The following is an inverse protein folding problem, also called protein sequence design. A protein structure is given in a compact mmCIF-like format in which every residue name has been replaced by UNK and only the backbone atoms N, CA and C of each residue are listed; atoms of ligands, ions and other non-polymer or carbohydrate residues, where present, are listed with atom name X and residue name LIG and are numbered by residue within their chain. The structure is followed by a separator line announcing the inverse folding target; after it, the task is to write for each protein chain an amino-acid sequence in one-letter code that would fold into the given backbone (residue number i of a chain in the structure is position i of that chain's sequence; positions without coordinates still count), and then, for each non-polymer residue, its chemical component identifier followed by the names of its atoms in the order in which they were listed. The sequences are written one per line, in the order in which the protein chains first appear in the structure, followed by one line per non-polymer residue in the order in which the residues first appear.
data_IF_864007225306
#
_entry.id   IF_864007225306
#
_cell.length_a   1.000
_cell.length_b   1.000
_cell.length_c   1.000
_cell.angle_alpha   90.00
_cell.angle_beta   90.00
_cell.angle_gamma   90.00
#
_symmetry.space_group_name_H-M   'P 1'
#
loop_
_entity.id
_entity.type
_entity.pdbx_description
1 polymer ?
#
# COMPACT_ATOMS: atom_id res chain seq x y z
N UNK A 1 -7.03 -23.16 9.33
CA UNK A 1 -8.12 -23.54 10.06
C UNK A 1 -8.96 -22.31 10.25
N UNK A 2 -10.38 -22.74 10.19
CA UNK A 2 -11.11 -21.56 9.64
C UNK A 2 -11.70 -21.10 11.38
N UNK A 3 -10.95 -19.33 11.42
CA UNK A 3 -11.65 -18.98 12.80
C UNK A 3 -12.97 -18.51 12.77
N UNK A 4 -13.62 -18.61 14.00
CA UNK A 4 -14.69 -18.07 14.11
C UNK A 4 -14.81 -16.68 13.86
N UNK A 5 -15.84 -15.91 12.96
CA UNK A 5 -15.86 -14.72 12.86
C UNK A 5 -17.41 -14.59 12.81
N UNK A 6 -17.41 -13.34 13.87
CA UNK A 6 -18.83 -12.60 14.09
C UNK A 6 -18.81 -11.34 13.72
N UNK A 7 -19.99 -10.46 12.50
CA UNK A 7 -20.04 -9.52 11.61
C UNK A 7 -21.09 -8.67 11.82
N UNK A 8 -21.40 -7.71 12.57
CA UNK A 8 -22.55 -6.80 13.17
C UNK A 8 -22.77 -5.35 12.07
N UNK A 9 -23.48 -5.37 11.28
CA UNK A 9 -24.21 -4.14 10.29
C UNK A 9 -25.26 -3.75 10.91
N UNK A 10 -25.64 -2.70 10.82
CA UNK A 10 -26.54 -1.90 10.97
C UNK A 10 -27.49 -1.57 9.24
N UNK A 11 -26.98 -2.03 8.26
CA UNK A 11 -27.72 -1.43 7.16
C UNK A 11 -28.11 -3.45 6.85
N UNK A 12 -29.28 -3.76 6.44
CA UNK A 12 -30.08 -4.59 5.98
C UNK A 12 -29.40 -5.06 4.89
N UNK A 13 -28.91 -4.58 3.84
CA UNK A 13 -28.68 -4.74 2.60
C UNK A 13 -27.30 -5.33 2.64
N UNK A 14 -26.43 -4.99 3.26
CA UNK A 14 -24.76 -5.11 3.90
C UNK A 14 -24.85 -6.83 4.66
N UNK A 15 -25.92 -7.07 5.51
CA UNK A 15 -25.93 -7.88 6.37
C UNK A 15 -26.65 -9.26 5.22
N UNK A 16 -27.41 -9.31 4.32
CA UNK A 16 -28.08 -10.09 3.57
C UNK A 16 -27.01 -10.60 2.37
N UNK A 17 -26.13 -9.15 2.40
CA UNK A 17 -24.79 -9.76 0.81
C UNK A 17 -24.00 -10.33 1.58
N UNK A 18 -23.39 -10.49 2.67
CA UNK A 18 -22.61 -10.92 3.76
C UNK A 18 -23.14 -12.12 3.56
N UNK A 19 -24.28 -12.56 4.10
CA UNK A 19 -24.93 -14.14 4.76
C UNK A 19 -25.03 -14.63 3.79
N UNK A 20 -24.83 -14.29 2.38
CA UNK A 20 -25.49 -15.01 1.49
C UNK A 20 -24.24 -15.41 0.52
N UNK A 21 -22.70 -15.09 1.23
CA UNK A 21 -21.49 -15.09 0.86
C UNK A 21 -20.40 -15.81 1.53
N UNK A 22 -20.57 -15.75 2.67
CA UNK A 22 -19.56 -16.17 4.01
C UNK A 22 -20.48 -16.74 4.80
N UNK A 23 -19.49 -17.90 5.29
CA UNK A 23 -19.96 -18.81 6.41
C UNK A 23 -19.53 -18.24 7.76
N UNK A 24 -20.53 -17.71 8.11
CA UNK A 24 -20.02 -16.36 9.75
C UNK A 24 -21.41 -16.20 10.19
N UNK A 25 -20.91 -16.11 11.59
CA UNK A 25 -22.40 -15.35 12.47
C UNK A 25 -22.66 -13.71 11.98
N UNK A 26 -23.49 -13.45 11.35
CA UNK A 26 -24.18 -12.41 10.59
C UNK A 26 -25.20 -11.39 11.87
N UNK A 27 -25.29 -10.57 11.70
CA UNK A 27 -26.23 -9.66 13.04
C UNK A 27 -26.81 -8.61 12.38
N UNK A 28 -27.64 -8.31 12.31
CA UNK A 28 -28.06 -7.01 11.79
C UNK A 28 -28.54 -5.97 13.29
N UNK A 29 -27.35 -5.45 13.35
CA UNK A 29 -27.62 -4.51 15.29
C UNK A 29 -26.37 -3.63 14.75
N UNK A 30 -26.83 -2.72 15.61
CA UNK A 30 -25.47 -1.17 16.02
C UNK A 30 -24.27 -2.11 16.41
N UNK A 31 -23.44 -2.02 15.55
CA UNK A 31 -22.09 -2.43 16.59
C UNK A 31 -21.67 -1.62 17.51
N UNK A 32 -22.11 -0.75 18.17
CA UNK A 32 -21.47 -0.07 18.98
C UNK A 32 -22.42 0.06 20.29
N UNK A 33 -23.32 -1.11 20.77
CA UNK A 33 -23.92 -1.39 21.68
C UNK A 33 -23.35 -2.80 22.65
N UNK A 34 -23.03 -2.24 23.52
CA UNK A 34 -22.36 -3.71 24.24
C UNK A 34 -22.83 -4.46 24.46
N UNK A 35 -23.96 -4.42 24.57
CA UNK A 35 -25.40 -6.28 24.61
C UNK A 35 -25.21 -6.76 23.45
N UNK A 36 -25.22 -6.18 21.85
CA UNK A 36 -24.99 -6.53 20.48
C UNK A 36 -23.72 -7.40 20.73
N UNK A 37 -22.21 -7.15 21.48
CA UNK A 37 -21.37 -7.37 20.90
C UNK A 37 -21.09 -8.66 22.28
N UNK A 38 -21.79 -9.06 23.15
CA UNK A 38 -21.60 -9.79 23.83
C UNK A 38 -22.40 -11.18 23.39
N UNK A 39 -23.53 -10.50 22.68
CA UNK A 39 -24.36 -11.77 21.72
C UNK A 39 -23.48 -12.52 20.72
N UNK A 40 -22.99 -11.47 19.79
CA UNK A 40 -22.01 -11.94 18.95
C UNK A 40 -20.47 -12.45 19.29
N UNK A 41 -20.71 -12.47 20.67
CA UNK A 41 -19.64 -13.58 21.27
C UNK A 41 -18.48 -12.58 21.84
N UNK A 42 -17.80 -11.84 21.93
CA UNK A 42 -16.73 -10.33 22.46
C UNK A 42 -16.20 -11.47 23.55
N UNK A 43 -17.35 -11.95 24.62
CA UNK A 43 -16.36 -12.06 25.34
C UNK A 43 -15.46 -13.37 25.44
N UNK A 44 -14.99 -13.68 24.67
CA UNK A 44 -14.26 -14.96 24.03
C UNK A 44 -13.64 -14.82 22.68
N UNK A 45 -13.73 -13.52 22.42
CA UNK A 45 -12.84 -13.27 20.91
C UNK A 45 -11.28 -12.64 21.14
N UNK A 46 -10.72 -13.24 20.54
CA UNK A 46 -9.30 -12.28 20.10
C UNK A 46 -9.30 -11.52 19.74
N UNK A 47 -10.14 -10.41 19.09
CA UNK A 47 -9.91 -9.27 18.20
C UNK A 47 -11.45 -8.99 17.93
N UNK A 48 -11.32 -7.68 17.74
CA UNK A 48 -12.17 -6.68 17.65
C UNK A 48 -12.13 -5.44 16.50
N UNK A 49 -12.79 -6.08 15.46
CA UNK A 49 -12.10 -4.59 14.06
C UNK A 49 -13.33 -4.06 13.93
N UNK A 50 -13.22 -2.51 14.23
CA UNK A 50 -14.10 -1.55 13.88
C UNK A 50 -14.08 -0.63 12.17
N UNK A 51 -14.60 -1.16 11.50
CA UNK A 51 -14.27 -0.42 10.02
C UNK A 51 -15.80 0.21 9.98
N UNK A 52 -16.40 0.43 10.30
CA UNK A 52 -17.49 1.31 9.98
C UNK A 52 -17.13 2.51 9.23
N UNK A 53 -18.37 3.76 8.80
CA UNK A 53 -17.75 4.32 8.20
C UNK A 53 -17.70 6.00 8.78
N UNK A 54 -18.13 5.99 10.15
CA UNK A 54 -18.17 6.88 11.56
C UNK A 54 -16.77 6.55 12.48
N UNK A 55 -15.62 7.36 11.89
CA UNK A 55 -14.45 7.28 12.84
C UNK A 55 -14.70 7.29 14.90
N UNK A 56 -15.57 8.02 15.03
CA UNK A 56 -16.27 8.19 16.33
C UNK A 56 -16.96 7.29 16.92
N UNK A 57 -17.96 6.57 16.19
CA UNK A 57 -18.57 5.04 16.24
C UNK A 57 -17.33 3.91 16.56
N UNK A 58 -16.58 3.82 15.26
CA UNK A 58 -15.29 2.74 15.38
C UNK A 58 -14.67 2.77 16.74
N UNK A 59 -14.10 4.30 17.29
CA UNK A 59 -13.30 4.16 18.51
C UNK A 59 -14.41 4.25 19.68
N UNK A 60 -15.69 4.74 19.86
CA UNK A 60 -16.36 4.36 20.91
C UNK A 60 -16.48 3.05 21.28
N UNK A 61 -16.46 2.54 20.65
CA UNK A 61 -17.17 0.92 20.23
C UNK A 61 -15.49 -0.08 20.55
N UNK A 62 -14.21 0.78 20.53
CA UNK A 62 -13.21 -0.02 20.87
C UNK A 62 -12.91 0.19 22.66
N UNK A 63 -13.52 1.45 22.75
CA UNK A 63 -13.04 1.65 23.98
C UNK A 63 -14.08 1.48 25.14
N UNK A 64 -15.60 0.86 24.61
CA UNK A 64 -16.28 0.42 25.44
C UNK A 64 -16.27 -1.15 25.64
N UNK A 65 -15.48 -1.68 25.11
CA UNK A 65 -14.66 -2.91 24.62
C UNK A 65 -13.30 -3.19 25.46
N UNK A 66 -12.38 -2.27 25.55
CA UNK A 66 -11.64 -1.62 26.46
C UNK A 66 -11.60 -2.02 27.64
N UNK A 67 -12.88 -1.39 28.07
CA UNK A 67 -13.40 -1.01 29.41
C UNK A 67 -13.67 -2.31 30.23
N UNK A 68 -14.49 -3.13 29.45
CA UNK A 68 -15.18 -4.82 29.78
C UNK A 68 -14.03 -5.72 29.72
N UNK A 69 -13.68 -5.87 28.40
CA UNK A 69 -12.67 -7.01 27.76
C UNK A 69 -11.38 -6.28 27.03
N UNK A 70 -10.49 -6.20 28.27
CA UNK A 70 -9.13 -5.31 28.04
C UNK A 70 -8.50 -6.07 27.71
N UNK A 71 -8.50 -7.60 27.45
CA UNK A 71 -7.62 -8.41 27.04
C UNK A 71 -7.30 -8.51 25.21
N UNK A 72 -9.16 -8.40 25.04
CA UNK A 72 -9.46 -8.47 23.53
C UNK A 72 -8.57 -7.46 22.63
N UNK A 73 -7.92 -7.51 21.40
CA UNK A 73 -6.96 -7.37 20.79
C UNK A 73 -8.17 -5.86 20.07
N UNK A 74 -8.23 -4.47 19.77
CA UNK A 74 -8.79 -3.48 18.90
C UNK A 74 -8.34 -2.96 18.25
N UNK A 75 -8.98 -3.08 16.73
CA UNK A 75 -8.09 -2.41 16.17
C UNK A 75 -9.48 -1.35 15.34
N UNK A 76 -9.09 -0.37 15.49
CA UNK A 76 -10.27 0.71 14.73
C UNK A 76 -9.38 1.33 13.56
N UNK A 77 -10.63 1.55 11.89
CA UNK A 77 -10.55 2.16 11.36
C UNK A 77 -10.60 3.88 11.46
N UNK A 78 -9.51 4.86 11.38
CA UNK A 78 -9.79 6.19 11.60
C UNK A 78 -9.20 6.97 10.74
N UNK A 79 -10.05 7.66 10.06
CA UNK A 79 -9.77 8.42 8.66
C UNK A 79 -9.85 10.29 9.01
N UNK A 80 -10.30 10.35 10.03
CA UNK A 80 -9.61 11.43 10.97
C UNK A 80 -8.25 12.04 11.04
N UNK A 81 -6.99 12.44 10.49
CA UNK A 81 -5.67 12.81 11.26
C UNK A 81 -5.98 13.60 12.51
N UNK A 82 -6.79 14.71 12.84
CA UNK A 82 -7.18 15.28 14.20
C UNK A 82 -7.10 14.00 15.45
N UNK A 83 -7.31 12.87 15.09
CA UNK A 83 -7.90 11.94 16.65
C UNK A 83 -6.46 11.08 16.54
N UNK A 84 -5.26 11.61 15.83
CA UNK A 84 -3.96 11.15 16.51
C UNK A 84 -3.30 11.79 16.87
N UNK A 85 -2.74 11.15 18.07
CA UNK A 85 -2.44 12.24 18.93
C UNK A 85 -0.70 12.21 18.35
N UNK A 86 -0.13 13.50 17.54
CA UNK A 86 1.25 13.69 17.06
C UNK A 86 1.82 15.32 17.37
N UNK A 87 1.09 15.80 18.36
CA UNK A 87 1.87 17.22 18.86
C UNK A 87 3.40 16.64 19.56
N UNK A 88 4.38 17.47 19.65
CA UNK A 88 5.08 17.40 20.19
C UNK A 88 5.53 17.05 22.04
N UNK A 89 4.51 18.01 22.33
CA UNK A 89 4.22 17.72 23.97
C UNK A 89 3.90 16.16 24.33
N UNK A 90 2.63 15.91 23.44
CA UNK A 90 2.15 14.13 23.08
C UNK A 90 3.48 13.33 23.21
N UNK A 91 4.67 13.53 22.24
CA UNK A 91 5.57 12.83 22.08
C UNK A 91 6.23 12.68 23.10
N UNK A 92 6.60 14.05 24.10
CA UNK A 92 7.35 14.30 25.46
C UNK A 92 7.05 13.48 26.29
N UNK A 93 5.62 13.67 26.37
CA UNK A 93 4.88 13.14 27.99
C UNK A 93 5.29 11.52 27.64
N UNK A 94 4.58 10.66 26.21
CA UNK A 94 4.81 9.49 26.06
C UNK A 94 6.10 8.95 26.74
N UNK A 95 7.24 9.53 26.06
CA UNK A 95 8.51 8.96 26.24
C UNK A 95 9.03 8.95 27.66
N UNK A 96 8.23 10.01 28.83
CA UNK A 96 8.77 9.93 29.72
C UNK A 96 7.82 9.05 30.74
N UNK A 97 7.11 8.79 30.56
CA UNK A 97 5.69 8.19 31.44
C UNK A 97 5.51 6.59 31.80
N UNK A 98 6.53 5.48 30.70
CA UNK A 98 5.72 4.34 30.44
C UNK A 98 7.03 3.48 29.90
N UNK A 99 8.48 4.34 30.43
CA UNK A 99 9.19 3.09 29.66
C UNK A 99 8.86 2.85 28.22
N UNK A 100 8.50 3.58 27.41
CA UNK A 100 8.08 3.15 25.84
C UNK A 100 7.32 3.00 25.76
N UNK A 101 6.11 2.35 26.24
CA UNK A 101 4.78 1.54 26.20
C UNK A 101 3.89 2.99 25.85
N UNK A 102 3.66 2.83 25.00
CA UNK A 102 2.33 3.62 24.25
C UNK A 102 1.29 2.74 25.33
N UNK A 103 0.05 4.11 25.85
CA UNK A 103 -1.07 3.67 26.05
C UNK A 103 -2.20 4.00 25.07
N UNK A 104 -2.75 2.74 24.81
CA UNK A 104 -3.69 3.07 23.52
C UNK A 104 -4.63 4.07 23.99
N UNK A 105 -4.78 4.55 22.45
CA UNK A 105 -5.50 6.42 22.55
C UNK A 105 -6.88 5.53 22.80
N UNK A 106 -7.99 5.58 23.65
CA UNK A 106 -9.51 5.47 23.57
C UNK A 106 -9.41 3.81 23.83
N UNK A 107 -8.32 3.33 24.46
CA UNK A 107 -8.08 1.50 24.46
C UNK A 107 -8.02 0.54 22.92
N UNK A 108 -7.62 1.61 22.03
CA UNK A 108 -7.49 1.07 20.82
C UNK A 108 -6.08 0.77 20.66
N UNK A 109 -5.98 -0.79 20.48
CA UNK A 109 -4.97 -1.08 20.26
C UNK A 109 -3.65 -0.20 18.97
N UNK A 110 -4.71 -0.76 17.97
CA UNK A 110 -4.12 -0.37 16.54
C UNK A 110 -5.11 0.45 15.37
N UNK A 111 -4.92 1.88 15.12
CA UNK A 111 -5.54 3.02 14.71
C UNK A 111 -4.97 2.71 13.21
N UNK A 112 -5.88 2.22 12.00
CA UNK A 112 -5.50 1.88 10.96
C UNK A 112 -6.32 3.30 10.38
N UNK A 113 -4.92 4.30 9.66
CA UNK A 113 -5.12 5.22 8.09
C UNK A 113 -5.53 4.86 7.02
N UNK A 114 -6.63 5.05 6.45
CA UNK A 114 -6.15 4.59 4.99
C UNK A 114 -5.69 5.40 3.88
N UNK A 115 -5.78 6.37 4.14
CA UNK A 115 -5.23 7.57 3.34
C UNK A 115 -3.64 7.30 3.63
N UNK A 116 -3.34 6.73 4.84
CA UNK A 116 -1.66 6.95 5.11
C UNK A 116 -1.16 5.35 4.70
N UNK A 117 -1.82 3.89 4.76
CA UNK A 117 -1.67 3.20 4.19
C UNK A 117 -1.97 3.29 2.56
N UNK A 118 -2.28 3.77 2.02
CA UNK A 118 -2.42 4.28 0.32
C UNK A 118 -1.40 4.64 0.01
N UNK A 119 -0.70 6.10 0.81
CA UNK A 119 0.35 6.56 0.44
C UNK A 119 1.58 6.11 0.85
N UNK A 120 1.52 5.42 1.79
CA UNK A 120 3.16 4.38 1.91
C UNK A 120 2.81 3.28 0.97
N UNK A 121 2.03 2.76 0.74
CA UNK A 121 2.18 1.97 -0.53
C UNK A 121 2.36 2.57 -1.84
N UNK A 122 2.14 3.34 -1.98
CA UNK A 122 2.40 4.22 -3.50
C UNK A 122 3.97 4.44 -3.18
N UNK A 123 4.62 5.47 -2.00
CA UNK A 123 6.01 5.50 -1.52
C UNK A 123 6.87 4.15 -1.57
N UNK A 124 6.07 2.97 -1.31
CA UNK A 124 7.10 1.62 -1.70
C UNK A 124 7.18 1.36 -2.95
N UNK A 125 6.21 1.79 -3.66
CA UNK A 125 6.27 1.59 -5.30
C UNK A 125 7.45 2.07 -5.97
N UNK A 126 7.32 3.53 -5.59
CA UNK A 126 8.23 3.93 -6.17
C UNK A 126 9.65 4.05 -5.80
N UNK A 127 10.12 3.75 -4.61
CA UNK A 127 11.12 3.37 -4.11
C UNK A 127 12.07 2.06 -4.47
N UNK A 128 11.12 1.13 -4.89
CA UNK A 128 11.57 0.31 -5.64
C UNK A 128 11.37 0.44 -7.15
N UNK A 129 11.16 1.77 -7.38
CA UNK A 129 11.62 1.83 -9.14
C UNK A 129 9.79 1.90 -9.88
N UNK A 130 9.20 2.04 -9.38
CA UNK A 130 7.70 1.60 -9.65
C UNK A 130 8.07 0.43 -10.71
N UNK A 131 7.99 -0.59 -9.68
CA UNK A 131 7.57 -2.19 -9.80
C UNK A 131 6.23 -2.48 -9.62
N UNK A 132 5.72 -3.37 -10.12
CA UNK A 132 4.24 -3.88 -9.76
C UNK A 132 4.54 -4.71 -8.26
N UNK A 133 3.21 -4.73 -7.38
CA UNK A 133 3.09 -5.91 -6.54
C UNK A 133 4.41 -6.01 -5.79
N UNK A 134 5.46 -4.70 -5.09
CA UNK A 134 6.18 -5.00 -4.31
C UNK A 134 6.13 -5.08 -2.82
N UNK A 135 6.53 -6.03 -1.87
CA UNK A 135 6.46 -6.30 -0.59
C UNK A 135 7.75 -6.35 0.04
N UNK A 136 8.21 -5.34 1.04
CA UNK A 136 9.59 -5.26 1.81
C UNK A 136 9.27 -6.46 2.92
N UNK A 137 10.54 -6.96 3.29
CA UNK A 137 10.54 -8.19 4.51
C UNK A 137 12.11 -7.77 5.15
N UNK A 138 11.97 -8.10 6.17
CA UNK A 138 13.15 -7.80 7.01
C UNK A 138 13.91 -7.17 7.59
N UNK A 139 13.48 -6.29 7.74
CA UNK A 139 13.80 -4.68 8.50
C UNK A 139 14.31 -4.32 6.41
N UNK A 140 13.58 -4.28 5.61
CA UNK A 140 13.79 -3.74 4.13
C UNK A 140 15.36 -4.27 3.70
N UNK A 141 15.24 -5.28 4.64
CA UNK A 141 16.77 -5.94 3.60
C UNK A 141 16.32 -6.68 2.02
N UNK A 142 15.13 -7.40 2.37
CA UNK A 142 14.52 -8.68 1.37
C UNK A 142 12.89 -7.75 0.87
N UNK A 143 12.58 -7.95 -0.38
CA UNK A 143 11.37 -7.39 -1.06
C UNK A 143 11.15 -8.75 -2.18
N UNK A 144 9.95 -8.71 -1.50
CA UNK A 144 9.30 -9.86 -3.17
C UNK A 144 8.57 -8.66 -4.12
N UNK A 145 9.27 -9.05 -5.04
CA UNK A 145 9.24 -7.92 -6.19
C UNK A 145 8.58 -8.83 -7.35
N UNK A 146 7.17 -8.66 -8.12
CA UNK A 146 6.38 -9.02 -9.10
C UNK A 146 7.16 -8.74 -10.65
N UNK A 147 7.79 -9.73 -11.13
CA UNK A 147 8.15 -8.93 -12.83
C UNK A 147 7.52 -9.93 -13.33
N UNK A 148 7.66 -9.57 -14.89
CA UNK A 148 7.44 -9.91 -15.97
C UNK A 148 8.08 -10.80 -16.65
N UNK A 149 8.18 -12.05 -17.09
CA UNK A 149 9.15 -12.43 -18.34
C UNK A 149 8.88 -11.91 -19.98
N UNK A 150 9.62 -10.91 -20.42
CA UNK A 150 9.96 -10.63 -21.55
C UNK A 150 10.09 -11.64 -22.49
N UNK A 151 9.55 -11.22 -23.99
CA UNK A 151 9.76 -12.02 -24.68
C UNK A 151 11.48 -11.61 -25.44
N UNK A 152 12.12 -13.00 -25.07
CA UNK A 152 13.56 -12.36 -25.89
C UNK A 152 14.66 -12.52 -24.56
N UNK A 153 14.14 -12.20 -23.21
CA UNK A 153 14.91 -12.41 -21.99
C UNK A 153 15.47 -13.77 -21.43
N UNK A 154 16.40 -13.59 -20.82
CA UNK A 154 17.10 -14.53 -20.46
C UNK A 154 16.24 -15.54 -19.50
N UNK A 155 15.75 -15.61 -19.14
CA UNK A 155 14.34 -16.38 -18.53
C UNK A 155 13.46 -16.80 -19.64
N UNK A 156 12.96 -16.40 -20.67
CA UNK A 156 11.87 -16.97 -21.33
C UNK A 156 12.74 -17.96 -22.06
N UNK A 157 11.45 -19.09 -21.71
CA UNK A 157 11.69 -20.64 -21.98
C UNK A 157 12.47 -21.52 -21.18
N UNK A 158 13.19 -21.03 -19.89
CA UNK A 158 13.92 -21.63 -19.00
C UNK A 158 13.06 -22.50 -18.24
N UNK A 159 13.84 -23.31 -17.86
CA UNK A 159 13.05 -24.24 -16.51
C UNK A 159 13.79 -23.53 -14.77
N UNK A 160 13.39 -22.97 -14.20
CA UNK A 160 13.23 -22.90 -12.67
C UNK A 160 14.69 -23.48 -12.59
N UNK A 161 14.78 -24.77 -12.50
CA UNK A 161 16.08 -25.04 -11.90
C UNK A 161 17.17 -24.59 -12.63
N UNK A 162 17.53 -23.97 -14.10
CA UNK A 162 17.84 -23.59 -14.61
C UNK A 162 18.20 -22.39 -14.83
N UNK A 163 17.25 -21.43 -14.26
CA UNK A 163 17.39 -20.09 -13.36
C UNK A 163 18.55 -19.84 -12.62
N UNK A 164 18.35 -20.90 -11.98
CA UNK A 164 19.74 -20.80 -10.30
C UNK A 164 21.03 -20.68 -10.69
N UNK A 165 21.14 -21.21 -11.61
CA UNK A 165 22.59 -20.95 -12.30
C UNK A 165 23.05 -20.05 -13.87
N UNK A 166 22.17 -19.27 -13.98
CA UNK A 166 22.15 -18.01 -14.50
C UNK A 166 22.75 -16.52 -13.80
N UNK A 167 22.74 -16.56 -12.48
CA UNK A 167 22.78 -15.60 -10.93
C UNK A 167 23.49 -16.11 -10.20
N UNK A 168 24.25 -15.84 -9.48
CA UNK A 168 25.41 -16.21 -8.13
C UNK A 168 24.58 -15.48 -7.32
N UNK A 169 22.75 -15.20 -7.14
CA UNK A 169 22.67 -14.66 -6.12
C UNK A 169 21.59 -15.30 -5.29
N UNK A 170 21.24 -15.18 -4.04
CA UNK A 170 19.93 -15.86 -3.16
C UNK A 170 18.72 -15.35 -3.50
N UNK A 171 18.14 -15.51 -4.29
CA UNK A 171 16.42 -15.22 -4.40
C UNK A 171 15.44 -16.53 -4.01
N UNK A 172 14.36 -16.80 -4.31
CA UNK A 172 13.36 -17.20 -4.03
C UNK A 172 12.23 -16.78 -4.86
N UNK A 173 11.86 -17.82 -5.96
CA UNK A 173 10.30 -17.15 -6.61
C UNK A 173 9.41 -18.39 -5.80
N UNK A 174 8.85 -17.23 -5.56
CA UNK A 174 7.63 -17.49 -4.56
C UNK A 174 6.25 -17.80 -5.15
N UNK A 175 6.46 -17.33 -6.12
CA UNK A 175 5.17 -17.94 -7.64
C UNK A 175 5.03 -17.87 -8.39
N UNK A 176 4.43 -18.46 -9.86
CA UNK A 176 4.66 -17.84 -10.84
C UNK A 176 2.57 -17.61 -11.49
N UNK A 177 2.64 -16.46 -12.05
CA UNK A 177 1.64 -16.20 -12.53
C UNK A 177 1.08 -16.44 -14.08
N UNK A 178 0.44 -17.76 -14.66
CA UNK A 178 0.42 -17.83 -16.33
C UNK A 178 -1.56 -17.64 -16.38
N UNK A 179 -1.68 -16.65 -17.59
CA UNK A 179 -2.76 -16.24 -17.76
C UNK A 179 -3.74 -15.54 -16.39
N UNK A 180 -2.98 -15.08 -15.52
CA UNK A 180 -4.18 -14.88 -14.54
C UNK A 180 -4.48 -15.97 -13.29
N UNK A 181 -3.66 -16.54 -13.50
CA UNK A 181 -4.10 -18.04 -12.58
C UNK A 181 -2.54 -18.23 -11.98
N UNK A 182 -2.62 -17.74 -10.58
CA UNK A 182 -1.17 -17.87 -9.75
C UNK A 182 -1.15 -19.25 -9.42
N UNK A 183 0.12 -19.97 -9.12
CA UNK A 183 0.39 -21.60 -8.87
C UNK A 183 1.72 -21.01 -8.44
N UNK A 184 2.38 -21.97 -7.11
CA UNK A 184 3.73 -22.74 -6.40
C UNK A 184 4.23 -23.27 -7.56
N UNK A 185 5.61 -22.79 -7.42
CA UNK A 185 6.29 -23.30 -8.54
C UNK A 185 7.23 -24.48 -8.33
N UNK A 186 7.45 -25.70 -9.32
CA UNK A 186 8.59 -26.00 -8.99
C UNK A 186 10.08 -26.36 -9.94
N UNK A 187 11.20 -26.57 -9.76
CA UNK A 187 12.01 -26.87 -10.29
C UNK A 187 12.05 -27.23 -11.94
N UNK A 188 10.71 -27.95 -12.17
CA UNK A 188 10.54 -27.98 -13.50
C UNK A 188 9.99 -27.23 -14.37
N UNK A 189 9.33 -26.00 -13.46
CA UNK A 189 7.91 -25.38 -13.98
C UNK A 189 9.06 -24.35 -15.31
N UNK A 190 7.83 -24.31 -16.23
CA UNK A 190 8.74 -23.58 -17.69
C UNK A 190 8.60 -22.21 -17.29
N UNK A 191 9.16 -21.32 -17.55
CA UNK A 191 9.26 -19.38 -17.43
C UNK A 191 8.42 -19.27 -19.10
N UNK A 192 7.38 -19.14 -19.45
CA UNK A 192 6.90 -18.68 -20.81
C UNK A 192 7.10 -16.88 -21.23
N UNK A 193 7.24 -16.48 -22.39
CA UNK A 193 7.02 -14.67 -22.42
C UNK A 193 6.08 -14.78 -21.66
N UNK A 194 5.27 -13.31 -21.32
CA UNK A 194 4.26 -13.00 -20.51
C UNK A 194 3.87 -13.64 -19.36
N UNK A 195 4.17 -14.45 -18.62
CA UNK A 195 4.16 -15.11 -17.27
C UNK A 195 4.70 -13.98 -16.66
N UNK A 196 4.08 -13.73 -15.44
CA UNK A 196 4.67 -12.69 -14.52
C UNK A 196 5.10 -14.08 -13.56
N UNK A 197 6.69 -13.81 -12.54
CA UNK A 197 6.38 -14.01 -10.93
C UNK A 197 7.05 -13.33 -10.15
N UNK A 198 6.79 -13.84 -8.73
CA UNK A 198 7.01 -13.31 -7.40
C UNK A 198 7.60 -13.88 -7.43
N UNK A 199 9.11 -12.99 -6.95
CA UNK A 199 10.18 -13.08 -6.21
C UNK A 199 10.95 -12.58 -4.91
N UNK A 200 11.78 -13.05 -4.37
CA UNK A 200 11.56 -13.06 -2.92
C UNK A 200 13.40 -12.56 -3.18
N UNK A 201 13.92 -11.68 -2.85
CA UNK A 201 15.23 -11.34 -3.22
C UNK A 201 15.73 -10.00 -2.24
N UNK A 202 16.90 -10.22 -2.23
CA UNK A 202 17.66 -9.20 -1.62
C UNK A 202 17.86 -7.65 -2.32
N UNK A 203 17.16 -6.33 -1.99
CA UNK A 203 16.75 -4.94 -2.39
C UNK A 203 17.64 -4.63 -3.11
N UNK A 204 19.28 -4.90 -2.83
CA UNK A 204 20.24 -4.77 -3.91
C UNK A 204 20.56 -5.76 -4.96
N UNK A 205 19.28 -6.61 -5.18
CA UNK A 205 19.60 -7.64 -6.29
C UNK A 205 18.68 -7.63 -7.04
N UNK A 206 17.66 -6.68 -6.70
CA UNK A 206 16.53 -7.03 -8.18
C UNK A 206 16.68 -6.32 -9.10
N UNK A 207 17.70 -5.36 -9.65
CA UNK A 207 18.06 -4.32 -10.65
C UNK A 207 18.85 -5.89 -11.36
N UNK A 208 19.53 -6.77 -11.06
CA UNK A 208 20.43 -7.79 -11.84
C UNK A 208 18.95 -8.92 -12.16
N UNK A 209 18.11 -9.10 -11.08
CA UNK A 209 17.05 -10.47 -11.52
C UNK A 209 15.74 -9.69 -12.59
N UNK A 210 15.64 -7.95 -12.46
CA UNK A 210 15.00 -7.48 -13.40
C UNK A 210 15.62 -7.22 -15.03
N UNK A 211 16.84 -7.39 -15.12
CA UNK A 211 17.12 -7.54 -16.24
C UNK A 211 17.80 -8.80 -16.91
N UNK A 212 17.33 -9.49 -16.02
CA UNK A 212 17.03 -11.52 -16.70
C UNK A 212 15.57 -11.48 -16.85
N UNK A 213 14.73 -11.02 -16.52
CA UNK A 213 13.33 -10.80 -17.04
C UNK A 213 13.24 -10.04 -17.98
N UNK A 214 14.29 -9.01 -18.44
CA UNK A 214 14.27 -8.52 -20.06
C UNK A 214 13.59 -6.73 -19.63
N UNK A 215 13.55 -6.64 -18.14
CA UNK A 215 13.50 -5.03 -17.84
C UNK A 215 14.67 -4.39 -17.07
N UNK A 216 14.75 -3.56 -17.28
CA UNK A 216 15.60 -2.52 -16.34
C UNK A 216 15.26 -1.39 -15.52
N UNK A 217 15.66 -1.39 -14.79
CA UNK A 217 14.83 -0.50 -13.46
C UNK A 217 15.49 0.95 -13.56
N UNK A 218 14.95 1.70 -14.20
CA UNK A 218 15.54 3.12 -14.42
C UNK A 218 15.48 3.80 -12.72
N UNK A 219 16.13 4.95 -13.00
CA UNK A 219 16.14 5.85 -11.71
C UNK A 219 14.93 6.42 -12.42
N UNK A 220 13.97 6.75 -11.32
CA UNK A 220 12.84 7.55 -11.34
C UNK A 220 13.53 9.26 -10.89
N UNK A 221 14.05 10.15 -11.98
CA UNK A 221 14.37 11.40 -11.32
C UNK A 221 13.46 12.67 -11.27
N UNK A 222 12.39 12.41 -12.83
CA UNK A 222 11.33 12.99 -12.56
C UNK A 222 9.84 13.11 -12.13
N UNK A 223 9.83 13.15 -10.93
CA UNK A 223 8.51 12.65 -10.58
C UNK A 223 7.12 14.00 -11.23
N UNK A 224 5.86 13.43 -11.60
CA UNK A 224 5.12 14.17 -11.16
C UNK A 224 3.82 13.54 -10.17
N UNK A 225 3.21 14.31 -9.75
CA UNK A 225 1.94 13.64 -8.48
C UNK A 225 0.95 14.43 -9.02
N UNK A 226 -0.09 14.12 -9.49
CA UNK A 226 -1.23 14.45 -10.19
C UNK A 226 -2.16 13.99 -8.56
N UNK A 227 -2.90 15.06 -7.68
CA UNK A 227 -3.54 14.92 -7.09
C UNK A 227 -2.99 15.46 -5.95
N UNK A 228 -3.01 17.24 -5.19
CA UNK A 228 -2.78 17.84 -3.71
C UNK A 228 -3.84 17.69 -2.80
N UNK A 229 -4.10 16.33 -2.59
CA UNK A 229 -5.59 15.90 -1.40
C UNK A 229 -4.32 15.10 -0.72
N UNK A 230 -5.37 14.55 0.34
CA UNK A 230 -4.41 13.71 1.45
C UNK A 230 -3.56 12.93 1.04
N UNK A 231 -4.16 12.10 0.63
CA UNK A 231 -3.21 10.96 0.14
C UNK A 231 -1.89 11.37 -0.95
N UNK A 232 -2.26 12.51 -1.34
CA UNK A 232 -1.38 13.12 -2.56
C UNK A 232 -0.04 13.94 -1.54
N UNK A 233 -0.68 14.91 -0.38
CA UNK A 233 0.04 15.00 0.56
C UNK A 233 1.23 14.60 1.38
N UNK A 234 0.88 12.97 1.76
CA UNK A 234 1.36 11.72 2.09
C UNK A 234 2.25 11.28 1.52
N UNK A 235 2.29 10.83 0.45
CA UNK A 235 3.35 10.78 -1.42
C UNK A 235 4.16 12.16 -1.11
N UNK A 236 4.11 13.04 -1.05
CA UNK A 236 4.61 13.86 -1.31
C UNK A 236 5.63 14.73 -0.07
N UNK A 237 5.24 14.39 1.20
CA UNK A 237 5.82 14.54 2.32
C UNK A 237 6.97 13.79 2.60
N UNK A 238 6.82 12.11 2.27
CA UNK A 238 7.72 10.80 1.97
C UNK A 238 8.90 10.85 0.80
N UNK A 239 8.56 11.26 -0.35
CA UNK A 239 9.12 11.70 -1.22
C UNK A 239 10.21 12.75 -1.39
N UNK A 240 9.58 13.90 -0.59
CA UNK A 240 9.93 15.24 -0.88
C UNK A 240 10.76 15.97 0.63
N UNK A 241 11.92 15.30 1.41
CA UNK A 241 12.61 15.56 2.38
C UNK A 241 12.62 17.08 2.59
N UNK A 242 12.42 17.46 4.25
CA UNK A 242 12.27 18.64 4.32
C UNK A 242 13.86 19.50 4.65
N UNK A 243 13.94 21.05 4.14
CA UNK A 243 14.85 21.55 3.54
C UNK A 243 15.42 21.54 5.18
N UNK A 244 15.34 21.37 6.75
CA UNK A 244 16.08 21.45 7.58
C UNK A 244 17.05 20.38 7.87
N UNK A 245 18.12 20.85 8.48
CA UNK A 245 19.66 20.25 8.51
C UNK A 245 19.81 18.92 8.86
N UNK A 246 20.63 18.15 7.98
CA UNK A 246 21.30 17.24 8.02
C UNK A 246 22.01 17.11 9.63
N UNK A 247 21.55 16.27 10.14
CA UNK A 247 22.18 15.98 11.53
C UNK A 247 23.35 14.85 11.25
N UNK A 248 24.27 14.76 11.54
CA UNK A 248 25.17 13.59 11.42
C UNK A 248 24.62 12.84 11.75
N UNK A 249 24.01 12.48 12.49
CA UNK A 249 23.38 11.09 12.56
C UNK A 249 22.58 10.51 11.61
N UNK A 250 22.20 11.08 10.15
CA UNK A 250 21.84 10.77 9.24
C UNK A 250 22.79 10.30 7.95
N UNK A 251 23.74 10.54 8.78
CA UNK A 251 25.13 10.07 7.37
C UNK A 251 25.83 8.44 7.80
N UNK A 252 24.68 7.69 8.92
CA UNK A 252 25.14 6.90 9.44
C UNK A 252 23.82 5.77 9.07
N UNK A 253 22.84 6.68 8.80
CA UNK A 253 21.31 5.72 8.35
C UNK A 253 21.48 5.43 6.66
N UNK A 254 21.47 3.83 6.20
CA UNK A 254 22.17 3.40 5.01
C UNK A 254 20.75 3.39 4.16
N UNK A 255 19.73 4.22 4.57
CA UNK A 255 18.68 4.49 3.89
C UNK A 255 18.77 6.00 2.71
N UNK A 256 19.58 5.73 1.75
CA UNK A 256 19.69 6.97 0.89
C UNK A 256 18.57 6.55 0.00
N UNK A 257 16.77 7.07 0.53
CA UNK A 257 16.10 7.58 -0.53
C UNK A 257 16.88 8.34 -1.46
N UNK A 258 17.01 7.73 -2.37
CA UNK A 258 17.29 8.51 -4.01
C UNK A 258 16.38 9.25 -4.46
N UNK A 259 16.69 10.58 -4.35
CA UNK A 259 15.57 12.00 -4.49
C UNK A 259 15.57 11.98 -5.92
N UNK A 260 14.41 12.62 -5.87
CA UNK A 260 13.71 12.68 -7.16
C UNK A 260 14.88 14.60 -7.62
N UNK A 261 15.30 14.67 -8.99
CA UNK A 261 15.87 15.58 -9.05
C UNK A 261 15.10 16.94 -9.79
N UNK A 262 13.21 16.43 -10.33
CA UNK A 262 12.81 17.28 -10.87
C UNK A 262 11.25 16.97 -9.75
N UNK A 263 10.01 17.26 -8.99
CA UNK A 263 9.02 17.10 -8.56
C UNK A 263 7.82 17.86 -8.62
N UNK A 264 6.67 17.74 -9.36
CA UNK A 264 5.33 18.48 -9.78
C UNK A 264 4.47 17.72 -9.09
N UNK A 265 3.72 18.43 -8.75
CA UNK A 265 2.25 18.79 -8.01
C UNK A 265 1.31 19.33 -8.89
N UNK A 266 0.29 18.65 -9.61
CA UNK A 266 -0.65 19.01 -10.14
C UNK A 266 -1.94 18.60 -9.21
N UNK A 267 -2.69 19.88 -9.09
CA UNK A 267 -4.33 19.79 -9.03
C UNK A 267 -4.81 20.65 -9.61
N UNK A 268 -6.85 20.53 -9.80
CA UNK A 268 -7.08 21.48 -10.60
C UNK A 268 -7.75 22.25 -9.40
N UNK A 269 -7.48 21.92 -7.91
CA UNK A 269 -7.77 22.70 -7.07
C UNK A 269 -7.14 24.15 -6.34
N UNK A 270 -7.91 24.94 -6.49
CA UNK A 270 -6.61 26.46 -5.75
C UNK A 270 -6.50 26.05 -4.71
N UNK A 271 -7.09 25.70 -3.57
CA UNK A 271 -6.90 25.84 -2.30
C UNK A 271 -6.03 24.90 -1.71
N UNK A 272 -6.17 23.07 -2.21
CA UNK A 272 -5.05 22.53 -2.39
C UNK A 272 -3.58 22.97 -2.90
N UNK A 273 -3.84 23.07 -3.95
CA UNK A 273 -2.41 23.76 -4.80
C UNK A 273 -2.18 25.19 -3.79
N UNK A 274 -2.61 25.83 -3.12
CA UNK A 274 -2.13 26.88 -2.87
C UNK A 274 -1.22 25.92 -1.09
N UNK A 275 -2.08 25.35 -0.45
CA UNK A 275 -1.85 24.56 0.59
C UNK A 275 -0.10 23.90 0.27
N UNK A 276 -0.29 22.91 -0.54
CA UNK A 276 1.09 22.24 -1.27
C UNK A 276 2.11 23.31 -1.58
N UNK A 277 1.88 23.90 -2.61
CA UNK A 277 2.96 25.00 -2.68
C UNK A 277 3.49 25.76 -1.04
N UNK A 278 2.68 25.93 -0.15
CA UNK A 278 3.52 26.85 0.96
C UNK A 278 3.90 25.10 1.71
N UNK A 279 3.56 23.93 1.80
CA UNK A 279 4.19 22.93 2.55
C UNK A 279 5.37 22.58 1.47
N UNK A 280 5.19 22.42 0.30
CA UNK A 280 6.39 21.83 -0.21
C UNK A 280 7.47 22.75 -1.24
N UNK A 281 8.08 23.83 -0.73
CA UNK A 281 8.73 24.95 -0.91
C UNK A 281 10.15 24.50 -2.32
N UNK A 282 10.17 22.99 -2.33
CA UNK A 282 11.40 22.37 -3.34
C UNK A 282 10.44 21.69 -4.69
N UNK A 283 9.18 21.59 -4.34
CA UNK A 283 8.63 20.91 -5.48
C UNK A 283 7.73 22.29 -6.42
N UNK A 284 7.47 21.78 -7.66
CA UNK A 284 6.78 22.80 -8.71
C UNK A 284 5.65 22.79 -8.29
N UNK A 285 4.40 23.17 -8.28
CA UNK A 285 3.19 23.31 -7.82
C UNK A 285 2.24 24.04 -8.88
N UNK A 286 1.24 23.04 -9.47
CA UNK A 286 0.31 24.28 -10.62
C UNK A 286 -1.23 23.41 -10.31
N UNK A 287 -1.93 24.95 -10.51
CA UNK A 287 -2.99 24.87 -10.40
C UNK A 287 -3.83 24.38 -11.82
N UNK A 288 -3.67 23.47 -12.29
CA UNK A 288 -4.07 23.01 -13.93
C UNK A 288 -4.76 21.44 -13.99
N UNK A 289 -5.56 21.47 -14.74
CA UNK A 289 -6.02 20.19 -15.03
C UNK A 289 -5.16 19.14 -15.91
N UNK A 290 -4.94 18.15 -15.44
CA UNK A 290 -4.11 17.17 -15.49
C UNK A 290 -4.02 16.47 -16.80
N UNK A 291 -5.67 16.40 -17.92
CA UNK A 291 -6.03 16.20 -18.99
C UNK A 291 -6.12 17.18 -20.49
N UNK A 292 -5.32 18.23 -19.76
CA UNK A 292 -4.80 19.86 -20.77
C UNK A 292 -3.83 19.12 -21.26
N UNK A 293 -3.73 18.71 -22.48
CA UNK A 293 -2.72 18.68 -23.47
C UNK A 293 -1.43 19.75 -23.67
N UNK A 294 -2.36 21.31 -23.80
CA UNK A 294 -1.53 22.31 -23.47
C UNK A 294 -0.55 22.55 -22.35
N UNK A 295 -0.74 22.36 -21.69
CA UNK A 295 -0.17 22.70 -20.29
C UNK A 295 0.52 21.54 -19.66
N UNK A 296 0.32 20.30 -20.50
CA UNK A 296 1.23 18.79 -20.30
C UNK A 296 2.32 19.33 -21.24
N UNK A 297 2.24 19.51 -22.74
CA UNK A 297 3.39 19.71 -23.52
C UNK A 297 4.46 21.06 -23.03
N UNK A 298 3.82 22.19 -22.41
CA UNK A 298 4.75 23.66 -21.95
C UNK A 298 5.45 22.67 -20.74
N UNK A 299 4.53 22.45 -20.22
CA UNK A 299 5.78 21.49 -18.71
C UNK A 299 6.26 20.64 -19.27
N UNK A 300 6.49 19.88 -20.06
CA UNK A 300 7.06 18.61 -21.13
C UNK A 300 6.91 17.68 -19.94
N UNK A 301 5.68 17.77 -18.69
CA UNK A 301 5.74 16.00 -18.50
C UNK A 301 6.00 15.26 -19.43
N UNK A 302 5.46 14.49 -20.61
CA UNK A 302 5.72 13.60 -21.29
C UNK A 302 7.09 13.19 -20.98
N UNK A 303 8.00 13.73 -20.71
CA UNK A 303 9.12 13.58 -20.39
C UNK A 303 9.83 12.81 -19.10
N UNK A 304 8.63 12.89 -18.28
CA UNK A 304 8.62 12.33 -16.89
C UNK A 304 9.03 10.97 -16.81
N UNK A 305 9.86 10.76 -15.54
CA UNK A 305 10.14 9.02 -15.56
C UNK A 305 9.15 8.27 -14.85
N UNK A 306 8.28 9.20 -13.75
CA UNK A 306 7.03 8.55 -13.47
C UNK A 306 5.57 9.82 -13.22
N UNK A 307 4.84 9.11 -13.40
CA UNK A 307 3.33 9.77 -13.24
C UNK A 307 2.90 9.31 -12.03
N UNK A 308 2.05 9.82 -10.89
CA UNK A 308 1.37 9.25 -9.72
C UNK A 308 0.06 9.79 -9.77
N UNK A 309 -1.03 9.22 -10.65
CA UNK A 309 -2.39 9.56 -10.09
C UNK A 309 -3.00 9.44 -8.83
N UNK A 310 -3.09 9.94 -8.27
CA UNK A 310 -3.72 10.24 -6.34
C UNK A 310 -4.68 11.08 -6.03
N UNK A 311 -5.82 11.00 -6.68
CA UNK A 311 -6.81 12.50 -6.78
C UNK A 311 -8.17 11.30 -6.40
N UNK A 312 -8.71 11.93 -6.20
CA UNK A 312 -9.85 10.85 -5.10
C UNK A 312 -10.92 10.45 -5.76
N UNK A 313 -11.08 10.41 -7.21
CA UNK A 313 -11.72 9.87 -8.64
C UNK A 313 -10.76 8.96 -9.00
N UNK A 314 -10.60 7.35 -8.25
CA UNK A 314 -10.28 6.18 -8.70
C UNK A 314 -10.31 5.97 -10.13
N UNK A 315 -11.47 6.19 -10.65
CA UNK A 315 -11.71 5.87 -12.07
C UNK A 315 -10.90 6.72 -12.83
N UNK A 316 -10.89 8.16 -12.52
CA UNK A 316 -9.75 9.10 -13.09
C UNK A 316 -8.77 8.45 -13.15
N UNK A 317 -7.98 8.46 -12.28
CA UNK A 317 -6.90 7.73 -11.80
C UNK A 317 -6.19 7.10 -12.66
N UNK A 318 -7.24 5.49 -12.95
CA UNK A 318 -6.54 4.86 -14.25
C UNK A 318 -6.60 5.23 -15.69
N UNK A 319 -7.29 5.86 -16.09
CA UNK A 319 -7.67 6.53 -17.23
C UNK A 319 -6.68 7.76 -17.68
N UNK A 320 -6.23 8.93 -16.89
CA UNK A 320 -5.04 9.66 -16.71
C UNK A 320 -3.87 8.68 -16.41
N UNK A 321 -3.25 8.12 -15.72
CA UNK A 321 -2.47 7.10 -15.70
C UNK A 321 -1.92 6.72 -17.18
N UNK A 322 -2.91 5.69 -17.75
CA UNK A 322 -2.64 5.38 -18.63
C UNK A 322 -2.50 6.43 -20.02
N UNK A 323 -3.23 7.59 -19.78
CA UNK A 323 -3.00 8.53 -20.99
C UNK A 323 -1.63 9.07 -20.89
N UNK A 324 -1.28 9.56 -19.54
CA UNK A 324 0.44 10.26 -19.43
C UNK A 324 0.94 9.37 -19.96
N UNK A 325 0.93 7.52 -19.76
CA UNK A 325 1.94 6.93 -20.41
C UNK A 325 1.90 7.05 -22.38
N UNK A 326 0.42 6.98 -22.62
CA UNK A 326 0.45 7.06 -24.17
C UNK A 326 0.81 8.62 -24.21
N UNK A 327 1.43 9.70 -23.62
CA UNK A 327 2.03 10.42 -24.36
C UNK A 327 3.58 10.83 -24.06
N UNK A 328 4.17 9.68 -23.17
CA UNK A 328 5.47 9.21 -23.30
C UNK A 328 5.91 9.17 -22.18
N UNK A 329 5.53 9.44 -20.59
CA UNK A 329 5.78 9.26 -19.37
C UNK A 329 6.49 7.48 -18.99
N UNK A 330 7.88 7.89 -18.53
CA UNK A 330 8.56 6.76 -18.27
C UNK A 330 7.89 4.94 -17.94
N UNK A 331 6.86 5.51 -16.73
CA UNK A 331 5.98 4.82 -15.53
C UNK A 331 4.79 5.70 -14.96
N UNK A 332 3.85 4.82 -14.81
CA UNK A 332 2.58 5.26 -14.22
C UNK A 332 2.51 4.34 -12.91
N UNK A 333 2.06 5.01 -12.13
CA UNK A 333 1.24 4.10 -10.84
C UNK A 333 -0.46 5.29 -10.29
N UNK A 334 -1.29 4.08 -10.07
CA UNK A 334 -2.51 5.02 -9.96
C UNK A 334 -3.22 4.14 -8.78
N UNK A 335 -3.84 5.05 -8.11
CA UNK A 335 -4.41 4.64 -6.92
C UNK A 335 -5.75 4.29 -7.46
N UNK A 336 -6.30 2.82 -7.11
CA UNK A 336 -7.47 2.43 -7.56
C UNK A 336 -8.37 1.65 -6.36
N UNK A 337 -9.92 1.77 -6.27
CA UNK A 337 -10.67 1.05 -5.00
C UNK A 337 -9.93 -0.05 -4.67
N UNK A 338 -10.10 -1.05 -5.39
CA UNK A 338 -9.71 -2.53 -5.16
C UNK A 338 -8.58 -3.52 -6.21
N UNK A 339 -8.28 -4.53 -5.88
CA UNK A 339 -7.75 -5.48 -6.70
C UNK A 339 -8.28 -6.07 -8.23
N UNK A 340 -9.68 -5.75 -8.24
CA UNK A 340 -10.65 -5.67 -9.12
C UNK A 340 -10.04 -4.62 -10.39
N UNK A 341 -9.99 -3.94 -9.70
CA UNK A 341 -9.71 -2.20 -10.33
C UNK A 341 -8.35 -2.33 -10.59
N UNK A 342 -7.55 -3.20 -9.91
CA UNK A 342 -6.39 -2.99 -10.60
C UNK A 342 -6.00 -3.94 -11.84
N UNK A 343 -6.60 -4.95 -11.93
CA UNK A 343 -6.83 -6.09 -12.79
C UNK A 343 -6.54 -5.13 -14.12
N UNK A 344 -8.05 -4.36 -13.81
CA UNK A 344 -8.33 -3.66 -15.10
C UNK A 344 -7.29 -2.28 -15.74
N UNK A 345 -6.79 -1.76 -14.77
CA UNK A 345 -6.16 -0.94 -14.90
C UNK A 345 -4.78 -0.90 -15.50
N UNK A 346 -4.24 -2.14 -14.84
CA UNK A 346 -3.05 -3.18 -15.58
C UNK A 346 -3.07 -3.36 -17.26
N UNK A 347 -4.65 -3.73 -18.02
CA UNK A 347 -5.23 -4.08 -19.02
C UNK A 347 -5.49 -2.33 -19.80
N UNK A 348 -5.56 -1.41 -18.93
CA UNK A 348 -5.45 0.18 -20.01
C UNK A 348 -3.96 0.05 -19.74
N UNK A 349 -2.74 -0.24 -19.15
CA UNK A 349 -1.29 0.03 -19.35
C UNK A 349 -0.92 0.76 -18.40
N UNK A 350 -1.64 0.75 -17.53
CA UNK A 350 -1.05 1.58 -16.18
C UNK A 350 0.11 0.44 -15.54
N UNK A 351 1.04 0.71 -15.31
CA UNK A 351 2.35 -0.13 -14.57
C UNK A 351 2.35 -0.63 -13.11
N UNK A 352 1.71 0.11 -12.74
CA UNK A 352 1.56 -0.12 -10.97
C UNK A 352 0.15 0.36 -10.19
N UNK A 353 -0.72 -0.34 -10.02
CA UNK A 353 -2.36 0.21 -9.87
C UNK A 353 -1.89 -0.64 -8.31
N UNK A 354 -1.81 0.67 -7.20
CA UNK A 354 -2.29 0.65 -5.81
C UNK A 354 -3.73 0.33 -5.31
N UNK A 355 -3.98 -0.34 -4.95
CA UNK A 355 -5.42 -0.96 -4.35
C UNK A 355 -5.83 -0.04 -2.96
N UNK A 356 -6.41 0.60 -2.80
CA UNK A 356 -6.69 1.18 -1.37
C UNK A 356 -7.36 0.27 -0.38
N UNK A 357 -7.96 0.00 -0.68
CA UNK A 357 -8.70 -1.39 0.34
C UNK A 357 -7.99 -2.48 0.92
N UNK A 358 -7.61 -2.94 -0.12
CA UNK A 358 -6.21 -4.14 -0.27
C UNK A 358 -4.77 -3.72 1.14
N UNK A 359 -4.81 -2.18 0.67
CA UNK A 359 -3.57 -1.81 1.80
C UNK A 359 -4.27 -1.77 3.38
N UNK A 360 -5.18 -1.81 3.19
CA UNK A 360 -6.05 -1.56 4.50
C UNK A 360 -6.52 -2.71 5.33
N UNK A 361 -6.77 -3.74 4.11
CA UNK A 361 -7.04 -4.92 4.69
C UNK A 361 -5.50 -5.54 5.32
N UNK A 362 -4.62 -5.41 4.23
CA UNK A 362 -3.19 -6.17 4.78
C UNK A 362 -2.82 -5.37 5.94
N UNK A 363 -3.08 -4.58 6.18
CA UNK A 363 -2.59 -3.55 7.53
C UNK A 363 -3.52 -4.06 8.82
N UNK A 364 -4.56 -4.60 8.73
CA UNK A 364 -5.67 -5.25 9.56
C UNK A 364 -4.72 -6.54 10.27
N UNK A 365 -4.76 -7.21 8.99
CA UNK A 365 -4.52 -8.71 9.08
C UNK A 365 -3.01 -8.73 9.59
N UNK A 366 -2.54 -7.88 8.98
CA UNK A 366 -1.30 -8.05 10.04
C UNK A 366 -1.14 -7.72 11.28
N UNK A 367 -1.69 -7.23 12.00
CA UNK A 367 -1.77 -7.01 13.25
C UNK A 367 -3.26 -8.35 13.83
N UNK A 368 -3.98 -8.98 13.55
CA UNK A 368 -4.67 -9.93 13.75
C UNK A 368 -3.85 -11.19 14.17
N UNK A 369 -2.89 -11.43 13.41
CA UNK A 369 -2.50 -12.70 13.30
C UNK A 369 -1.12 -13.09 14.16
N UNK A 370 -0.90 -11.75 15.47
CA UNK A 370 -0.29 -12.32 16.54
C UNK A 370 1.34 -11.39 16.08
N UNK A 371 2.05 -11.41 17.50
CA UNK A 371 3.56 -10.79 17.78
C UNK A 371 4.82 -11.56 16.39
N UNK A 372 4.03 -12.71 16.31
CA UNK A 372 5.13 -13.47 15.38
C UNK A 372 4.52 -13.21 13.95
N UNK A 373 3.79 -12.69 13.63
CA UNK A 373 3.84 -12.19 11.79
C UNK A 373 3.87 -10.68 12.01
N UNK A 374 4.97 -10.34 11.44
CA UNK A 374 5.21 -9.03 10.93
C UNK A 374 4.22 -8.17 9.80
N UNK A 375 4.53 -8.61 8.71
CA UNK A 375 3.87 -8.65 7.41
C UNK A 375 2.95 -9.80 6.76
N UNK A 376 2.28 -9.61 5.93
CA UNK A 376 1.28 -10.56 4.90
C UNK A 376 0.97 -10.15 4.05
N UNK A 377 1.04 -10.73 2.98
CA UNK A 377 1.19 -10.42 1.29
C UNK A 377 0.53 -11.36 0.22
N UNK A 378 -1.47 -10.54 0.43
CA UNK A 378 -1.61 -11.44 -0.75
C UNK A 378 -1.69 -11.69 -2.15
N UNK A 379 -1.36 -12.44 -2.70
CA UNK A 379 -1.06 -12.25 -3.88
C UNK A 379 -2.74 -12.46 -4.70
N UNK A 380 -2.16 -11.35 -6.36
CA UNK A 380 -3.50 -10.89 -6.85
C UNK A 380 -4.77 -11.39 -6.95
N UNK A 381 -4.99 -13.08 -7.00
CA UNK A 381 -6.00 -14.21 -6.91
C UNK A 381 -6.68 -13.95 -5.66
N UNK A 382 -5.98 -14.27 -4.34
CA UNK A 382 -6.19 -14.40 -2.96
C UNK A 382 -6.26 -15.74 -2.64
N UNK A 383 -5.55 -16.51 -3.30
CA UNK A 383 -5.39 -17.78 -3.24
C UNK A 383 -4.38 -18.66 -2.76
N UNK A 384 -2.96 -17.47 -2.61
CA UNK A 384 -1.79 -17.50 -2.34
C UNK A 384 -1.75 -16.57 -1.16
N UNK A 385 -1.02 -16.38 0.27
CA UNK A 385 -0.74 -15.55 1.06
C UNK A 385 0.73 -15.61 1.01
N UNK A 386 1.87 -14.72 1.52
CA UNK A 386 3.05 -14.31 1.81
C UNK A 386 3.40 -14.28 2.93
N UNK A 387 3.45 -14.86 4.11
CA UNK A 387 3.59 -14.30 5.31
C UNK A 387 5.18 -14.14 6.16
N UNK A 388 5.05 -12.99 6.64
CA UNK A 388 7.03 -12.76 7.29
C UNK A 388 6.35 -13.43 8.99
N UNK A 389 7.05 -14.01 9.59
CA UNK A 389 7.50 -14.80 10.82
C UNK A 389 8.49 -14.09 11.28
N UNK A 390 8.80 -13.79 12.45
CA UNK A 390 9.57 -14.07 13.58
C UNK A 390 9.59 -14.69 14.58
#
# INVERSE_FOLDING_TARGET
EKNPVAIIDNDENNVRHVSNRLDCTVMLADGNDLETLEEAGIAKADALVCVTENDEVNMITCSLVDAVYPDVVKIARVRNYAYYVNTAAAKKSHADSFGGKHRPLYGIDYMIHPDVEAGEAVVQAVESGAVSDVQVFGNNAYELTRMTVAKGSKLAGQKLQTVRTLIDKSFLIAYVEENGKTSLPSGNTLLNPGDSIGVIVAKEDVSELLALCGSEQKELKNIALIGAGRIGTIIAERLIPPKEKRSLFDLFSKQVIKRPQKFVIIDSDEELTKTASERFPSAKVFCADATDEAFLQEEGIASFDLAICATHNHEMNMVLAAYLESLGVGKSISLVTSSAFSAIARKLGVDVPVPIRDAVVDSIMSHLRGKFVKEIHTVTTGDLEIIECV
#
